data_IF_942782905673
#
_entry.id   IF_942782905673
#
_cell.length_a   1.000
_cell.length_b   1.000
_cell.length_c   1.000
_cell.angle_alpha   90.00
_cell.angle_beta   90.00
_cell.angle_gamma   90.00
#
_symmetry.space_group_name_H-M   'P 1'
#
loop_
_entity.id
_entity.type
_entity.pdbx_description
1 polymer ?
#
# COMPACT_ATOMS: atom_id res chain seq x y z
N UNK A 1 -4.78 0.41 22.06
CA UNK A 1 -3.45 0.66 21.85
C UNK A 1 -3.54 2.04 21.21
N UNK A 2 -2.49 3.03 21.20
CA UNK A 2 -1.78 4.24 21.12
C UNK A 2 -0.57 3.99 21.27
N UNK A 3 0.51 4.43 20.12
CA UNK A 3 1.61 4.95 19.69
C UNK A 3 1.94 5.94 18.77
N UNK A 4 2.85 6.59 19.21
CA UNK A 4 3.24 7.51 18.02
C UNK A 4 4.34 7.53 17.75
N UNK A 5 5.06 7.26 16.53
CA UNK A 5 6.60 7.28 15.46
C UNK A 5 6.44 8.61 14.96
N UNK A 6 7.91 9.04 15.27
CA UNK A 6 8.74 10.80 14.65
C UNK A 6 8.99 10.09 13.56
N UNK A 7 8.95 11.07 12.60
CA UNK A 7 9.90 10.88 11.23
C UNK A 7 10.51 12.36 10.66
N UNK A 8 11.03 12.21 10.12
CA UNK A 8 11.88 13.40 9.15
C UNK A 8 12.03 13.67 8.18
N UNK A 9 11.17 14.42 6.92
CA UNK A 9 11.82 14.60 5.89
C UNK A 9 12.79 15.16 5.45
N UNK A 10 13.91 15.17 5.91
CA UNK A 10 14.83 16.09 5.10
C UNK A 10 16.25 15.79 3.86
N UNK A 11 16.53 16.61 2.96
CA UNK A 11 17.70 15.98 1.88
C UNK A 11 18.84 15.66 2.52
N UNK A 12 19.25 15.68 4.10
CA UNK A 12 20.32 14.49 4.86
C UNK A 12 19.46 13.92 5.52
N UNK A 13 18.26 13.63 5.98
CA UNK A 13 17.75 12.24 6.58
C UNK A 13 18.28 11.32 5.90
N UNK A 14 18.30 9.83 6.46
CA UNK A 14 18.56 8.64 5.72
C UNK A 14 16.99 8.21 4.55
N UNK A 15 17.19 7.93 4.04
CA UNK A 15 16.45 7.53 2.82
C UNK A 15 15.33 6.38 2.83
N UNK A 16 15.85 6.08 3.80
CA UNK A 16 15.43 4.88 4.88
C UNK A 16 14.91 5.45 6.35
N UNK A 17 13.76 5.86 6.63
CA UNK A 17 14.06 5.51 8.49
C UNK A 17 13.04 4.16 8.23
N UNK A 18 12.67 3.91 9.91
CA UNK A 18 12.44 2.55 10.99
C UNK A 18 11.85 2.90 11.89
N UNK A 19 10.36 2.60 12.05
CA UNK A 19 9.60 3.26 13.48
C UNK A 19 9.46 1.55 13.88
N UNK A 20 8.94 1.58 15.07
CA UNK A 20 8.60 -0.25 15.44
C UNK A 20 7.56 -0.08 16.86
N UNK A 21 6.59 -0.74 16.80
CA UNK A 21 5.31 -0.59 17.54
C UNK A 21 5.22 -2.32 18.57
N UNK A 22 4.33 -1.96 19.30
CA UNK A 22 3.79 -3.31 19.91
C UNK A 22 2.55 -3.32 19.74
N UNK A 23 1.82 -4.68 19.12
CA UNK A 23 0.41 -5.24 18.88
C UNK A 23 0.27 -6.06 20.39
N UNK A 24 -0.76 -5.48 20.70
CA UNK A 24 -1.60 -6.66 21.60
C UNK A 24 -2.33 -7.75 21.25
N UNK A 25 -2.19 -8.82 21.79
CA UNK A 25 -3.28 -9.85 21.80
C UNK A 25 -4.48 -9.41 21.34
N UNK A 26 -5.66 -9.73 20.61
CA UNK A 26 -6.78 -9.80 20.57
C UNK A 26 -7.24 -8.54 19.31
N UNK A 27 -5.92 -8.43 19.05
CA UNK A 27 -6.24 -6.63 17.94
C UNK A 27 -6.65 -6.93 16.78
N UNK A 28 -7.79 -6.42 16.03
CA UNK A 28 -8.31 -6.75 14.76
C UNK A 28 -8.09 -5.56 13.43
N UNK A 29 -7.23 -4.58 14.04
CA UNK A 29 -7.52 -3.56 13.16
C UNK A 29 -6.33 -2.81 13.76
N UNK A 30 -5.16 -2.39 12.68
CA UNK A 30 -4.21 -0.90 13.28
C UNK A 30 -4.88 0.17 12.17
N UNK A 31 -4.98 1.13 12.97
CA UNK A 31 -5.25 2.21 12.23
C UNK A 31 -4.33 3.51 12.61
N UNK A 32 -3.32 3.85 11.45
CA UNK A 32 -2.36 4.96 11.51
C UNK A 32 -2.76 5.87 10.65
N UNK A 33 -3.18 7.51 11.71
CA UNK A 33 -2.96 8.77 11.33
C UNK A 33 -1.77 9.56 10.92
N UNK A 34 -1.79 10.20 9.94
CA UNK A 34 0.04 10.95 9.43
C UNK A 34 -0.47 12.33 9.85
N UNK A 35 0.09 13.44 10.23
CA UNK A 35 0.62 14.56 10.22
C UNK A 35 1.19 15.61 9.20
N UNK A 36 1.31 14.22 8.04
CA UNK A 36 2.31 15.17 7.04
C UNK A 36 1.45 15.91 5.90
N UNK A 37 1.59 16.89 5.71
CA UNK A 37 1.26 17.86 4.95
C UNK A 37 0.73 16.92 2.81
N UNK A 38 -0.49 17.25 2.87
CA UNK A 38 -0.22 16.48 1.27
C UNK A 38 0.26 16.71 0.54
N UNK A 39 1.11 18.04 0.50
CA UNK A 39 1.85 18.73 -0.64
C UNK A 39 3.20 17.74 -0.79
N UNK A 40 3.90 17.28 0.66
CA UNK A 40 5.10 16.40 -0.08
C UNK A 40 4.54 14.58 0.41
N UNK A 41 3.35 14.46 0.12
CA UNK A 41 2.79 12.80 0.57
C UNK A 41 3.41 12.00 -0.72
N UNK A 42 3.25 12.82 -1.84
CA UNK A 42 3.99 11.74 -3.50
C UNK A 42 5.72 11.57 -2.69
N UNK A 43 6.52 11.96 -2.39
CA UNK A 43 7.84 11.94 -1.70
C UNK A 43 7.41 10.79 -0.49
N UNK A 44 6.69 10.40 0.01
CA UNK A 44 7.15 9.13 0.97
C UNK A 44 6.03 8.29 0.32
N UNK A 45 7.25 6.55 1.06
CA UNK A 45 6.42 5.84 0.73
C UNK A 45 6.84 4.85 1.92
N UNK A 46 5.68 4.02 2.36
CA UNK A 46 5.54 3.48 3.35
C UNK A 46 4.99 1.64 3.41
N UNK A 47 6.18 1.12 3.95
CA UNK A 47 5.97 -0.19 4.09
C UNK A 47 5.59 -0.65 5.55
N UNK A 48 4.32 -1.48 5.98
CA UNK A 48 3.92 -1.36 7.30
C UNK A 48 4.05 -3.26 6.90
N UNK A 49 5.29 -3.86 8.09
CA UNK A 49 5.34 -5.38 8.09
C UNK A 49 4.87 -5.85 9.67
N UNK A 50 4.72 -7.20 9.35
CA UNK A 50 4.33 -7.62 10.93
C UNK A 50 5.49 -8.44 11.26
N UNK A 51 5.42 -8.82 12.04
CA UNK A 51 6.62 -9.62 12.94
C UNK A 51 7.02 -10.72 12.85
N UNK A 52 6.97 -11.07 11.56
CA UNK A 52 7.23 -12.19 10.49
C UNK A 52 7.97 -11.32 9.31
N UNK A 53 7.84 -10.18 9.49
CA UNK A 53 8.76 -9.17 8.40
C UNK A 53 7.76 -9.56 7.13
N UNK A 54 6.52 -9.97 7.09
CA UNK A 54 5.47 -10.03 5.47
C UNK A 54 5.24 -8.74 5.68
N UNK A 55 5.03 -7.83 4.31
CA UNK A 55 4.87 -6.63 4.35
C UNK A 55 3.16 -6.75 4.75
N UNK A 56 2.41 -5.97 5.20
CA UNK A 56 1.13 -6.22 5.33
C UNK A 56 0.38 -4.75 4.57
N UNK A 57 1.17 -3.66 4.40
CA UNK A 57 0.45 -2.35 3.44
C UNK A 57 1.73 -2.05 3.15
N UNK A 58 1.73 -1.28 1.95
CA UNK A 58 2.91 -0.70 1.05
C UNK A 58 2.27 0.90 0.36
N UNK A 59 2.16 1.82 0.41
CA UNK A 59 1.37 3.01 -0.38
C UNK A 59 1.85 4.19 -0.37
N UNK A 60 2.24 4.84 -1.08
CA UNK A 60 2.53 6.52 -0.82
C UNK A 60 1.32 7.06 -0.51
N UNK A 61 1.66 8.03 0.31
CA UNK A 61 1.04 8.94 1.08
C UNK A 61 0.51 10.20 0.43
N UNK A 62 -0.02 10.04 -0.50
CA UNK A 62 -0.26 11.51 -1.41
C UNK A 62 -1.90 11.29 -1.20
N UNK A 63 -2.66 10.41 -1.04
CA UNK A 63 -4.16 10.41 -1.45
C UNK A 63 -4.89 10.57 0.20
N UNK A 64 -4.53 9.73 0.56
CA UNK A 64 -4.82 9.39 2.12
C UNK A 64 -4.41 9.71 3.56
N UNK A 65 -4.65 10.22 4.41
CA UNK A 65 -4.40 11.00 5.74
C UNK A 65 -4.49 9.75 6.84
N UNK A 66 -4.71 8.88 6.39
CA UNK A 66 -5.52 7.52 6.88
C UNK A 66 -5.19 5.98 6.04
N UNK A 67 -4.29 5.37 7.16
CA UNK A 67 -3.98 3.77 6.54
C UNK A 67 -4.29 3.08 7.51
N UNK A 68 -5.41 2.08 7.13
CA UNK A 68 -5.62 1.32 8.08
C UNK A 68 -5.57 -0.60 7.72
N UNK A 69 -5.03 -1.47 8.52
CA UNK A 69 -5.12 -2.79 8.39
C UNK A 69 -5.96 -3.31 9.15
N UNK A 70 -6.50 -4.43 8.41
CA UNK A 70 -7.78 -5.31 9.40
C UNK A 70 -7.93 -6.65 8.97
N UNK A 71 -8.44 -7.38 9.44
CA UNK A 71 -9.15 -8.76 8.75
C UNK A 71 -9.62 -8.80 7.60
N UNK A 72 -9.90 -8.13 7.31
CA UNK A 72 -10.80 -8.09 5.99
C UNK A 72 -10.68 -7.43 5.28
N UNK A 73 -11.36 -7.51 3.93
CA UNK A 73 -11.08 -6.10 3.09
C UNK A 73 -11.91 -4.73 2.73
N UNK A 74 -12.32 -4.76 3.73
CA UNK A 74 -13.57 -3.99 4.41
C UNK A 74 -13.10 -3.05 5.31
N UNK A 75 -12.14 -3.46 6.02
CA UNK A 75 -10.90 -2.63 7.47
C UNK A 75 -9.76 -1.94 6.96
N UNK A 76 -9.44 -2.79 5.56
CA UNK A 76 -8.25 -2.67 4.91
C UNK A 76 -7.86 -1.36 3.52
N UNK A 77 -7.38 -0.47 3.81
CA UNK A 77 -7.14 0.38 3.04
C UNK A 77 -5.84 -0.23 1.96
N UNK A 78 -7.14 0.64 0.72
CA UNK A 78 -5.95 -0.03 -0.93
C UNK A 78 -4.82 -0.12 -0.90
N UNK A 79 -4.41 -0.99 -1.00
CA UNK A 79 -2.66 -1.40 -1.24
C UNK A 79 -2.36 -2.05 0.60
N UNK A 80 -3.23 -2.49 1.16
CA UNK A 80 -3.26 -3.08 2.20
C UNK A 80 -3.51 -4.37 2.10
N UNK A 81 -2.65 -5.51 2.82
CA UNK A 81 -3.20 -7.05 2.28
C UNK A 81 -4.40 -7.79 4.02
N UNK A 82 -5.08 -7.69 3.72
CA UNK A 82 -6.17 -8.05 4.97
C UNK A 82 -5.46 -9.10 5.27
N UNK A 83 -5.68 -9.45 7.20
CA UNK A 83 -5.89 -11.00 7.54
C UNK A 83 -5.39 -10.38 9.05
N UNK A 84 -5.40 -11.69 9.83
CA UNK A 84 -5.51 -11.91 11.09
C UNK A 84 -4.04 -10.85 11.68
N UNK A 85 -4.15 -9.67 12.42
CA UNK A 85 -3.42 -9.04 13.05
C UNK A 85 -2.64 -9.77 14.21
N UNK A 86 -1.19 -10.03 14.03
CA UNK A 86 -0.52 -11.15 14.96
C UNK A 86 0.01 -10.03 15.57
N UNK A 87 -0.19 -10.25 16.84
CA UNK A 87 0.44 -9.68 18.11
C UNK A 87 2.24 -9.77 18.14
N UNK A 88 2.72 -8.89 18.91
CA UNK A 88 3.92 -8.95 18.72
C UNK A 88 4.55 -7.44 18.45
N UNK A 89 5.87 -7.29 17.58
CA UNK A 89 6.60 -6.02 17.54
C UNK A 89 6.40 -6.13 15.60
N UNK A 90 5.71 -4.75 15.46
CA UNK A 90 5.49 -4.35 13.83
C UNK A 90 6.25 -3.26 13.66
N UNK A 91 6.58 -2.98 12.19
CA UNK A 91 7.55 -2.14 11.75
C UNK A 91 6.96 -1.14 10.54
N UNK A 92 6.99 -0.05 10.82
CA UNK A 92 7.05 0.76 9.73
C UNK A 92 8.36 1.52 9.40
N UNK A 93 8.10 0.91 7.87
CA UNK A 93 9.33 1.89 6.90
C UNK A 93 8.70 2.47 6.61
N UNK A 94 9.42 4.08 6.32
CA UNK A 94 9.36 4.75 5.34
C UNK A 94 10.34 5.64 4.71
N UNK A 95 10.52 5.46 3.46
CA UNK A 95 11.61 5.42 2.33
C UNK A 95 11.05 6.68 1.33
N UNK A 96 11.74 7.93 1.49
CA UNK A 96 12.16 8.89 1.06
C UNK A 96 12.81 9.45 -0.64
N UNK A 97 12.50 9.99 -1.60
CA UNK A 97 13.25 10.80 -2.26
C UNK A 97 13.91 12.08 -1.86
N UNK A 98 15.14 11.80 -1.26
CA UNK A 98 15.94 12.69 -0.39
C UNK A 98 15.67 13.56 -1.62
N UNK A 99 16.62 13.78 -2.90
CA UNK A 99 16.83 14.60 -3.35
C UNK A 99 16.02 15.21 -3.90
N UNK A 100 15.13 14.86 -4.09
CA UNK A 100 13.45 15.44 -4.60
C UNK A 100 12.91 16.56 -3.40
N UNK A 101 13.16 15.76 -1.95
CA UNK A 101 12.75 16.53 -0.89
C UNK A 101 13.60 18.16 -0.48
N UNK A 102 15.14 18.01 -0.89
CA UNK A 102 15.93 19.10 -0.53
C UNK A 102 15.46 19.88 -1.62
N UNK A 103 15.10 20.07 -2.74
CA UNK A 103 14.89 20.52 -4.10
C UNK A 103 13.37 21.33 -3.48
N UNK A 104 12.81 20.66 -2.79
CA UNK A 104 11.33 21.33 -2.61
C UNK A 104 10.78 21.99 -0.98
N UNK A 105 11.71 21.55 -0.26
CA UNK A 105 11.77 22.32 0.70
C UNK A 105 13.18 23.44 1.36
N UNK A 106 13.86 23.38 0.20
CA UNK A 106 15.13 24.64 0.44
C UNK A 106 15.90 23.96 1.55
N UNK A 107 15.89 22.40 1.79
CA UNK A 107 17.14 22.15 2.45
C UNK A 107 16.16 22.00 3.95
N UNK A 108 14.98 22.32 4.25
CA UNK A 108 14.50 22.35 5.75
C UNK A 108 13.64 21.00 5.84
N UNK A 109 13.87 20.76 6.92
CA UNK A 109 13.56 19.32 7.66
C UNK A 109 12.16 19.61 7.55
N UNK A 110 11.18 18.34 7.65
CA UNK A 110 9.64 18.58 7.77
C UNK A 110 9.54 17.47 8.97
N UNK A 111 9.00 17.67 9.81
CA UNK A 111 8.96 16.31 10.86
C UNK A 111 7.30 16.11 10.64
N UNK A 112 6.97 14.44 10.55
CA UNK A 112 5.98 14.51 10.61
C UNK A 112 5.84 13.09 11.61
N UNK A 113 4.62 12.58 11.67
CA UNK A 113 4.56 11.30 12.78
C UNK A 113 3.40 10.13 12.36
N UNK A 114 3.63 8.78 12.52
CA UNK A 114 1.94 8.39 12.30
C UNK A 114 1.91 7.75 14.02
N UNK A 115 0.21 8.58 14.29
CA UNK A 115 -0.29 7.88 15.44
C UNK A 115 -1.22 6.54 14.84
N UNK A 116 -0.91 5.42 15.74
CA UNK A 116 -1.37 4.08 15.65
C UNK A 116 -2.18 3.63 16.80
N UNK A 117 -3.05 3.10 16.24
CA UNK A 117 -4.24 2.83 17.35
C UNK A 117 -5.01 1.25 16.73
N UNK A 118 -5.43 0.73 17.49
CA UNK A 118 -6.49 -0.69 17.41
C UNK A 118 -7.98 -0.23 17.45
N UNK A 119 -7.77 1.16 17.22
CA UNK A 119 -9.24 1.17 17.10
C UNK A 119 -9.91 2.30 15.67
N UNK A 120 -10.79 1.77 14.92
CA UNK A 120 -10.96 1.88 13.43
C UNK A 120 -11.91 2.18 12.82
N UNK A 121 -12.88 2.71 12.07
CA UNK A 121 -13.99 2.40 11.46
C UNK A 121 -13.73 1.60 10.53
N UNK A 122 -15.04 1.40 9.65
CA UNK A 122 -14.98 0.98 8.02
C UNK A 122 -13.89 1.82 6.80
N UNK A 123 -13.24 1.83 5.85
CA UNK A 123 -12.28 2.01 4.96
C UNK A 123 -13.72 2.41 4.10
N UNK A 124 -13.51 4.02 3.54
CA UNK A 124 -14.48 4.22 2.59
C UNK A 124 -14.17 3.84 1.11
N UNK A 125 -12.43 3.71 0.97
CA UNK A 125 -12.17 3.04 -0.13
C UNK A 125 -12.40 1.51 -0.31
N UNK A 126 -12.95 1.01 0.21
CA UNK A 126 -13.29 -0.67 0.15
C UNK A 126 -14.51 -0.33 -1.45
N UNK A 127 -14.00 -1.47 -2.27
CA UNK A 127 -14.60 -1.42 -3.70
C UNK A 127 -14.80 -3.12 -3.86
N UNK A 128 -15.67 -3.61 -3.67
CA UNK A 128 -16.46 -4.84 -3.95
C UNK A 128 -15.36 -6.18 -3.31
N UNK A 129 -15.78 -7.21 -4.17
CA UNK A 129 -14.73 -8.49 -3.82
C UNK A 129 -13.30 -8.30 -4.25
N UNK A 130 -12.96 -7.78 -2.90
CA UNK A 130 -10.92 -7.68 -2.88
C UNK A 130 -10.60 -9.13 -2.76
N UNK A 131 -9.93 -9.21 -4.34
CA UNK A 131 -9.10 -10.52 -4.32
C UNK A 131 -8.07 -11.38 -3.22
N UNK A 132 -7.61 -10.00 -2.41
CA UNK A 132 -6.97 -10.40 -1.15
C UNK A 132 -7.76 -10.46 0.41
N UNK A 133 -8.75 -10.90 -0.34
CA UNK A 133 -9.74 -11.21 1.35
C UNK A 133 -9.63 -12.57 1.72
N UNK A 134 -9.08 -13.62 1.11
CA UNK A 134 -8.60 -14.52 1.20
C UNK A 134 -6.84 -14.46 2.43
N UNK A 135 -6.92 -15.07 3.86
CA UNK A 135 -5.73 -14.77 4.58
C UNK A 135 -4.64 -15.73 3.77
N UNK A 136 -4.80 -16.22 2.94
CA UNK A 136 -3.56 -16.77 2.07
C UNK A 136 -3.04 -16.15 1.01
N UNK A 137 -2.84 -15.11 0.70
CA UNK A 137 -2.08 -14.65 -0.18
C UNK A 137 -0.86 -15.70 -0.64
N UNK A 138 -1.05 -17.09 -1.11
CA UNK A 138 -0.21 -18.09 -1.60
C UNK A 138 -0.06 -18.21 -3.04
N UNK A 139 1.22 -17.24 -3.46
CA UNK A 139 2.12 -17.20 -4.30
C UNK A 139 2.15 -18.70 -5.22
N UNK A 140 2.01 -19.83 -4.52
CA UNK A 140 1.93 -21.32 -4.55
C UNK A 140 0.54 -21.32 -5.53
N UNK A 141 -0.47 -20.79 -5.48
CA UNK A 141 -1.08 -21.27 -6.55
C UNK A 141 -1.45 -19.99 -7.79
N UNK A 142 -0.36 -19.52 -8.09
CA UNK A 142 -0.24 -19.21 -9.60
C UNK A 142 0.59 -19.72 -10.32
N UNK A 143 0.04 -20.73 -11.22
CA UNK A 143 0.53 -20.96 -12.20
C UNK A 143 1.19 -20.18 -13.31
N UNK A 144 2.49 -19.65 -12.91
CA UNK A 144 3.33 -19.04 -14.10
C UNK A 144 3.57 -20.09 -15.34
N UNK A 145 2.98 -20.98 -15.53
CA UNK A 145 3.48 -22.13 -16.79
C UNK A 145 1.93 -22.11 -17.54
N UNK A 146 0.81 -21.57 -16.98
CA UNK A 146 -0.45 -21.88 -17.17
C UNK A 146 -0.80 -20.76 -18.90
N UNK A 147 -0.85 -21.62 -19.92
CA UNK A 147 -0.72 -21.34 -21.36
C UNK A 147 -3.08 -20.85 -20.86
N UNK A 148 -3.01 -19.64 -21.17
CA UNK A 148 -4.75 -18.97 -21.18
C UNK A 148 -5.01 -19.61 -22.67
N UNK A 149 -4.05 -19.41 -23.61
CA UNK A 149 -4.39 -19.45 -24.85
C UNK A 149 -3.56 -20.22 -26.27
N UNK A 150 -3.42 -21.01 -26.61
CA UNK A 150 -2.61 -21.83 -27.34
C UNK A 150 -2.69 -21.01 -29.08
N UNK A 151 -1.33 -20.98 -29.43
CA UNK A 151 -1.15 -21.30 -31.12
C UNK A 151 -0.63 -19.83 -31.00
N UNK A 152 0.19 -19.41 -32.20
CA UNK A 152 0.82 -18.64 -32.33
C UNK A 152 -0.58 -17.18 -33.29
N UNK A 153 -0.31 -16.48 -32.70
CA UNK A 153 -1.17 -15.19 -33.08
C UNK A 153 -1.02 -13.70 -32.96
N UNK A 154 -1.32 -12.97 -33.24
CA UNK A 154 -1.14 -11.16 -32.63
C UNK A 154 -2.02 -11.82 -31.16
N UNK A 155 -1.72 -10.54 -30.18
CA UNK A 155 -2.10 -10.24 -29.41
C UNK A 155 -2.00 -8.83 -28.66
N UNK A 156 -3.30 -8.80 -28.40
CA UNK A 156 -3.57 -6.95 -28.13
C UNK A 156 -3.57 -7.02 -26.49
N UNK A 157 -2.81 -5.74 -26.15
CA UNK A 157 -2.64 -5.49 -24.83
C UNK A 157 -1.85 -4.51 -24.27
N UNK A 158 -2.03 -3.99 -23.32
CA UNK A 158 -1.76 -2.82 -22.39
C UNK A 158 -0.10 -3.34 -21.49
N UNK A 159 0.79 -2.68 -21.63
CA UNK A 159 1.99 -3.42 -20.43
C UNK A 159 2.50 -2.33 -19.72
N UNK A 160 1.49 -1.19 -19.27
CA UNK A 160 1.72 0.09 -18.69
C UNK A 160 0.41 1.04 -18.14
N UNK A 161 -0.11 0.40 -17.03
CA UNK A 161 -1.09 0.92 -16.49
C UNK A 161 -0.93 1.44 -14.86
N UNK A 162 -1.87 1.95 -14.41
CA UNK A 162 -2.03 2.56 -13.17
C UNK A 162 -3.39 2.65 -12.81
N UNK A 163 -3.64 1.91 -11.20
CA UNK A 163 -4.94 2.38 -10.82
C UNK A 163 -4.78 3.05 -9.32
N UNK A 164 -5.81 3.06 -8.62
CA UNK A 164 -5.62 4.25 -7.31
C UNK A 164 -4.92 3.40 -6.39
N UNK A 165 -4.58 2.10 -6.43
CA UNK A 165 -3.50 1.65 -5.60
C UNK A 165 -1.92 2.28 -5.39
N UNK A 166 -1.93 3.15 -6.57
CA UNK A 166 -0.99 4.45 -7.20
C UNK A 166 -1.25 5.91 -7.20
N UNK A 167 -1.29 6.06 -8.56
CA UNK A 167 -1.51 7.45 -8.82
C UNK A 167 -2.40 7.04 -10.22
N UNK A 168 -3.04 6.01 -10.58
CA UNK A 168 -4.14 6.45 -11.66
C UNK A 168 -5.79 6.71 -11.34
N UNK A 169 -6.01 6.70 -11.68
CA UNK A 169 -7.91 7.00 -11.55
C UNK A 169 -9.27 6.25 -11.23
N UNK A 170 -8.80 5.25 -11.54
CA UNK A 170 -9.28 3.64 -11.45
C UNK A 170 -9.18 2.88 -10.31
N UNK A 171 -10.22 2.34 -10.21
CA UNK A 171 -10.04 1.33 -9.22
C UNK A 171 -9.27 -0.22 -10.04
N UNK A 172 -8.73 -1.31 -9.18
CA UNK A 172 -8.07 -1.98 -10.00
C UNK A 172 -9.35 -2.68 -10.90
N UNK A 173 -10.40 -3.54 -9.73
CA UNK A 173 -11.41 -4.10 -10.74
C UNK A 173 -12.22 -3.14 -12.30
N UNK A 174 -12.37 -1.51 -11.65
CA UNK A 174 -12.99 -1.03 -13.22
C UNK A 174 -12.19 -1.31 -14.18
N UNK A 175 -10.87 -0.82 -14.11
CA UNK A 175 -9.34 -0.72 -14.92
C UNK A 175 -9.49 -2.17 -15.85
N UNK A 176 -9.64 -3.28 -14.82
CA UNK A 176 -9.71 -4.60 -15.66
C UNK A 176 -11.18 -5.07 -16.56
N UNK A 177 -12.32 -4.38 -15.87
CA UNK A 177 -13.40 -4.44 -16.72
C UNK A 177 -12.99 -3.45 -18.48
N UNK A 178 -13.01 -2.48 -17.84
CA UNK A 178 -12.10 -1.68 -19.21
C UNK A 178 -11.10 -2.17 -20.37
N UNK A 179 -10.45 -3.05 -19.59
CA UNK A 179 -9.51 -3.98 -20.59
C UNK A 179 -10.07 -4.75 -21.27
N UNK A 180 -11.29 -5.54 -20.79
CA UNK A 180 -12.11 -6.35 -21.14
C UNK A 180 -12.60 -5.79 -22.42
N UNK A 181 -13.71 -4.86 -22.19
CA UNK A 181 -14.65 -4.09 -22.76
C UNK A 181 -14.03 -3.54 -24.20
N UNK A 182 -12.80 -3.22 -24.00
CA UNK A 182 -11.42 -2.86 -24.91
C UNK A 182 -11.10 -3.89 -25.97
N UNK A 183 -11.45 -5.18 -25.48
CA UNK A 183 -11.08 -6.11 -26.10
C UNK A 183 -9.63 -6.94 -25.67
N UNK A 184 -8.85 -6.44 -24.76
CA UNK A 184 -7.54 -6.67 -24.39
C UNK A 184 -7.51 -8.10 -24.48
N UNK A 185 -5.84 -8.68 -24.91
CA UNK A 185 -5.83 -10.25 -24.29
C UNK A 185 -5.13 -10.39 -23.59
N UNK A 186 -4.12 -9.35 -22.80
CA UNK A 186 -3.82 -8.72 -22.02
C UNK A 186 -3.95 -7.81 -21.19
N UNK A 187 -3.33 -7.03 -19.81
CA UNK A 187 -3.28 -5.80 -18.61
C UNK A 187 -2.51 -6.22 -18.16
N UNK A 188 -1.75 -5.09 -17.59
CA UNK A 188 -0.40 -5.42 -16.55
C UNK A 188 -0.90 -3.58 -15.82
N UNK A 189 -1.14 -4.18 -14.59
CA UNK A 189 -1.09 -3.46 -13.68
C UNK A 189 -0.01 -3.07 -12.93
N UNK A 190 1.06 -1.96 -13.53
CA UNK A 190 2.21 -1.41 -13.05
C UNK A 190 2.21 -0.28 -12.15
N UNK A 191 1.80 -0.62 -10.57
CA UNK A 191 1.66 0.08 -9.67
C UNK A 191 3.07 0.72 -9.43
N UNK A 192 2.71 1.81 -8.91
CA UNK A 192 3.83 2.47 -7.71
C UNK A 192 4.54 2.08 -6.66
N UNK A 193 5.19 1.06 -6.41
CA UNK A 193 5.96 0.39 -5.14
C UNK A 193 4.50 0.26 -4.19
N UNK A 194 3.93 -0.35 -4.77
CA UNK A 194 2.83 -1.54 -4.12
C UNK A 194 2.76 -2.78 -4.32
N UNK A 195 2.76 -3.54 -3.16
CA UNK A 195 2.30 -4.66 -3.25
C UNK A 195 1.26 -4.99 -3.04
N UNK A 196 0.51 -5.67 -4.39
CA UNK A 196 -1.00 -6.93 -4.25
C UNK A 196 -0.83 -7.90 -5.33
#
# INVERSE_FOLDING_TARGET
MMTVLEFEISGTAACRQTGTFQVPSACKQLRMTYTLDKQYGFLVFVAVKDPKGQIRLQKQLSSTPVLQIGETGRDTTLGGIPGRICEGKWQIEVCLFAEHVHRLTGGKGIPFSFEITDQGDTVEEYVGDNIWADEQFVYSGFDQKKVYREGARWYKGDFHTHTRLSDGKELPTGASRKAELMGLDYYMATEHNVVH
#
